data_IF_894831056639
#
_entry.id   IF_894831056639
#
_cell.length_a   1.000
_cell.length_b   1.000
_cell.length_c   1.000
_cell.angle_alpha   90.00
_cell.angle_beta   90.00
_cell.angle_gamma   90.00
#
_symmetry.space_group_name_H-M   'P 1'
#
loop_
_entity.id
_entity.type
_entity.pdbx_description
1 polymer ?
#
# COMPACT_ATOMS: atom_id res chain seq x y z
N UNK A 1 -12.29 -12.20 -15.27
CA UNK A 1 -11.30 -11.79 -15.26
C UNK A 1 -10.81 -10.72 -16.25
N UNK A 2 -10.50 -10.14 -16.57
CA UNK A 2 -8.52 -10.27 -16.19
C UNK A 2 -7.85 -9.23 -17.15
N UNK A 3 -8.54 -8.11 -17.65
CA UNK A 3 -7.87 -6.73 -18.89
C UNK A 3 -8.89 -6.13 -18.16
N UNK A 4 -8.75 -5.46 -17.07
CA UNK A 4 -9.22 -3.93 -17.00
C UNK A 4 -8.27 -2.87 -16.52
N UNK A 5 -8.03 -2.06 -17.05
CA UNK A 5 -7.58 -0.53 -16.78
C UNK A 5 -5.81 -0.89 -16.53
N UNK A 6 -5.29 -1.50 -17.42
CA UNK A 6 -4.25 -1.84 -17.77
C UNK A 6 -3.60 -2.64 -16.94
N UNK A 7 -4.54 -3.63 -16.07
CA UNK A 7 -3.36 -4.73 -15.38
C UNK A 7 -4.27 -6.42 -15.71
N UNK A 8 -3.13 -7.16 -16.03
CA UNK A 8 -3.57 -8.23 -16.24
C UNK A 8 -3.50 -9.00 -15.06
N UNK A 9 -4.56 -10.11 -14.96
CA UNK A 9 -4.90 -11.21 -13.64
C UNK A 9 -3.98 -12.11 -14.02
N UNK A 10 -2.34 -12.67 -14.03
CA UNK A 10 -2.60 -14.08 -13.70
C UNK A 10 -2.60 -14.90 -12.83
N UNK A 11 -2.65 -16.55 -12.83
CA UNK A 11 -3.21 -17.18 -11.69
C UNK A 11 -2.32 -18.28 -11.67
N UNK A 12 -1.20 -18.00 -12.01
CA UNK A 12 0.35 -18.36 -11.21
C UNK A 12 0.57 -17.46 -10.33
N UNK A 13 0.82 -18.73 -9.12
CA UNK A 13 1.61 -18.56 -8.04
C UNK A 13 2.70 -19.16 -7.55
N UNK A 14 3.96 -19.04 -6.72
CA UNK A 14 4.85 -19.77 -6.55
C UNK A 14 4.90 -19.53 -5.35
N UNK A 15 5.95 -20.89 -4.68
CA UNK A 15 6.64 -21.08 -3.28
C UNK A 15 6.67 -19.73 -2.83
N UNK A 16 6.93 -19.68 -1.37
CA UNK A 16 7.79 -18.24 -1.32
C UNK A 16 8.95 -18.54 -0.81
N UNK A 17 9.10 -19.67 -0.89
CA UNK A 17 10.50 -20.22 -0.62
C UNK A 17 11.89 -20.43 -1.72
N UNK A 18 11.17 -20.35 -3.55
CA UNK A 18 11.53 -20.11 -4.22
C UNK A 18 11.49 -18.94 -5.11
N UNK A 19 10.68 -18.07 -4.59
CA UNK A 19 10.63 -16.74 -5.28
C UNK A 19 11.42 -15.80 -4.67
N UNK A 20 12.25 -14.95 -4.89
CA UNK A 20 13.15 -14.03 -4.33
C UNK A 20 12.71 -12.66 -4.94
N UNK A 21 11.72 -12.08 -3.93
CA UNK A 21 11.84 -10.65 -4.30
C UNK A 21 11.87 -9.37 -4.12
N UNK A 22 12.04 -8.59 -4.94
CA UNK A 22 12.54 -7.07 -4.68
C UNK A 22 12.75 -6.64 -3.62
N UNK A 23 13.90 -5.96 -2.91
CA UNK A 23 13.36 -5.36 -1.45
C UNK A 23 13.34 -4.13 -2.13
N UNK A 24 11.76 -3.92 -0.65
CA UNK A 24 11.23 -2.36 -1.37
C UNK A 24 11.54 -1.54 0.31
N UNK A 25 12.63 -2.21 0.86
CA UNK A 25 12.80 -0.93 2.05
C UNK A 25 14.08 -1.71 3.25
N UNK A 26 14.32 -1.34 4.04
CA UNK A 26 14.67 -1.26 5.06
C UNK A 26 15.02 -2.15 6.59
N UNK A 27 13.64 -1.37 6.96
CA UNK A 27 12.96 -2.14 7.84
C UNK A 27 11.67 -1.17 8.06
N UNK A 28 10.50 -1.86 9.27
CA UNK A 28 9.71 -1.58 9.18
C UNK A 28 9.29 0.09 9.45
N UNK A 29 10.33 0.85 10.23
CA UNK A 29 10.35 1.99 10.39
C UNK A 29 10.88 3.20 9.54
N UNK A 30 11.46 2.57 8.26
CA UNK A 30 12.56 3.86 7.59
C UNK A 30 12.65 2.93 6.13
N UNK A 31 12.03 3.36 5.12
CA UNK A 31 11.95 3.50 3.61
C UNK A 31 12.39 4.50 2.61
N UNK A 32 12.24 4.05 1.46
CA UNK A 32 12.33 5.14 0.58
C UNK A 32 11.70 4.77 -0.79
N UNK A 33 11.61 5.92 -1.68
CA UNK A 33 11.37 5.54 -3.26
C UNK A 33 12.53 7.11 -3.74
N UNK A 34 12.40 7.18 -5.11
CA UNK A 34 13.29 7.84 -5.91
C UNK A 34 13.44 9.03 -5.28
N UNK A 35 12.27 9.62 -4.92
CA UNK A 35 12.29 11.25 -4.16
C UNK A 35 12.39 10.96 -2.77
N UNK A 36 12.02 10.68 -1.95
CA UNK A 36 11.82 10.77 -0.62
C UNK A 36 12.35 9.37 0.16
N UNK A 37 12.77 9.80 1.24
CA UNK A 37 12.91 8.58 2.71
C UNK A 37 11.74 9.65 3.64
N UNK A 38 11.13 8.31 4.00
CA UNK A 38 10.22 8.01 4.96
C UNK A 38 10.61 7.46 6.51
N UNK A 39 10.50 7.97 7.54
CA UNK A 39 10.96 7.50 8.61
C UNK A 39 9.89 7.97 9.73
N UNK A 40 9.16 6.71 10.45
CA UNK A 40 8.01 6.35 11.48
C UNK A 40 9.07 6.64 13.13
N UNK A 41 8.57 7.63 13.60
CA UNK A 41 9.19 8.35 15.17
C UNK A 41 7.63 8.05 15.37
N UNK A 42 7.62 7.22 16.59
CA UNK A 42 6.48 7.03 17.52
C UNK A 42 4.85 7.60 16.46
N UNK A 43 4.39 8.68 16.81
CA UNK A 43 2.81 8.60 16.14
C UNK A 43 2.99 9.37 14.98
N UNK A 44 4.49 10.21 14.54
CA UNK A 44 5.23 11.03 13.30
C UNK A 44 5.92 10.57 12.27
N UNK A 45 5.59 10.97 11.38
CA UNK A 45 5.93 10.78 9.81
C UNK A 45 7.04 11.61 9.37
N UNK A 46 8.30 11.00 9.42
CA UNK A 46 9.31 12.36 9.15
C UNK A 46 9.54 11.40 7.28
N UNK A 47 9.10 12.91 6.43
CA UNK A 47 9.51 13.27 5.44
C UNK A 47 10.99 13.81 5.23
N UNK A 48 11.41 12.89 4.58
CA UNK A 48 12.79 13.67 3.88
C UNK A 48 12.76 13.37 2.08
N UNK A 49 13.89 14.89 2.06
CA UNK A 49 13.91 14.94 0.13
C UNK A 49 15.43 14.03 0.39
N UNK A 50 15.39 13.35 -1.00
CA UNK A 50 16.63 12.29 -0.90
C UNK A 50 17.49 13.16 -1.59
N UNK A 51 17.64 14.39 -2.01
CA UNK A 51 18.98 15.00 -2.74
C UNK A 51 19.44 15.63 -1.96
N UNK A 52 19.04 16.14 -1.30
CA UNK A 52 19.11 17.07 -0.12
C UNK A 52 19.32 16.80 1.60
N UNK A 53 18.63 15.79 1.72
CA UNK A 53 18.47 15.16 3.44
C UNK A 53 17.77 16.23 4.28
N UNK A 54 17.07 17.01 3.68
CA UNK A 54 16.13 17.84 4.49
C UNK A 54 14.71 17.37 4.96
N UNK A 55 14.24 17.27 5.93
CA UNK A 55 13.18 16.98 6.20
C UNK A 55 12.19 18.00 5.58
N UNK A 56 11.37 17.78 4.94
CA UNK A 56 10.13 18.64 4.62
C UNK A 56 8.85 18.73 5.16
N UNK A 57 8.39 17.67 5.82
CA UNK A 57 7.35 17.37 6.21
C UNK A 57 7.70 16.66 7.42
N UNK A 58 6.47 16.65 8.25
CA UNK A 58 6.35 15.95 10.01
C UNK A 58 4.74 15.89 9.61
N UNK A 59 4.23 14.30 10.08
CA UNK A 59 2.83 14.31 9.48
C UNK A 59 2.55 13.65 11.14
N UNK A 60 1.96 14.12 11.67
CA UNK A 60 0.54 13.17 13.03
C UNK A 60 -0.16 12.34 12.37
N UNK A 61 0.40 11.60 13.14
CA UNK A 61 -0.58 9.80 12.69
C UNK A 61 -1.16 9.82 14.45
N UNK A 62 -2.85 9.48 14.86
CA UNK A 62 -2.70 8.83 15.99
C UNK A 62 -2.63 7.21 16.43
N UNK A 63 -1.61 6.96 17.06
CA UNK A 63 -1.45 5.66 16.89
C UNK A 63 -2.34 5.21 18.18
N UNK A 64 -2.81 5.55 18.92
CA UNK A 64 -3.48 5.24 19.86
C UNK A 64 -5.02 4.38 19.44
N UNK A 65 -5.26 4.81 18.11
CA UNK A 65 -6.27 4.38 17.05
C UNK A 65 -6.01 3.27 16.05
N UNK A 66 -4.50 3.33 15.61
CA UNK A 66 -4.52 2.91 14.01
C UNK A 66 -2.84 2.15 14.64
N UNK A 67 -2.97 1.21 13.67
CA UNK A 67 -1.58 0.36 13.83
C UNK A 67 -1.08 0.58 12.52
N UNK A 68 0.41 1.42 12.59
CA UNK A 68 0.54 1.72 11.46
C UNK A 68 2.12 0.74 10.88
N UNK A 69 2.32 -0.13 10.28
CA UNK A 69 3.16 -1.07 10.04
C UNK A 69 3.48 -1.38 8.34
N UNK A 70 4.69 -0.81 8.50
CA UNK A 70 5.56 -1.39 6.66
C UNK A 70 5.64 -0.18 6.00
N UNK A 71 5.74 -0.08 4.40
CA UNK A 71 5.73 0.93 4.08
C UNK A 71 4.53 1.53 3.23
N UNK A 72 3.62 2.32 4.14
CA UNK A 72 2.22 2.81 3.97
C UNK A 72 2.11 4.22 3.98
N UNK A 73 3.70 4.96 2.79
CA UNK A 73 3.42 6.36 2.51
C UNK A 73 4.22 6.48 1.28
N UNK A 74 3.24 7.55 0.78
CA UNK A 74 4.04 7.80 -0.61
C UNK A 74 3.59 9.18 -0.94
N UNK A 75 4.77 10.34 -1.26
CA UNK A 75 4.24 11.68 -1.93
C UNK A 75 4.92 11.28 -3.32
N UNK A 76 3.67 12.77 -3.39
CA UNK A 76 4.50 12.75 -4.96
C UNK A 76 3.34 14.62 -5.25
N UNK A 77 4.05 15.09 -5.84
CA UNK A 77 3.49 16.32 -6.41
C UNK A 77 2.87 16.93 -5.57
N UNK A 78 2.59 16.85 -3.64
CA UNK A 78 2.66 17.61 -2.77
C UNK A 78 1.08 17.08 -2.28
N UNK A 79 1.01 15.77 -3.07
CA UNK A 79 -0.25 14.63 -2.51
C UNK A 79 0.66 13.61 -1.56
N UNK A 80 -0.02 13.46 -0.47
CA UNK A 80 0.35 11.95 0.42
C UNK A 80 -0.78 11.11 0.13
N UNK A 81 -0.06 9.91 0.02
CA UNK A 81 -1.41 8.82 0.21
C UNK A 81 -0.91 7.82 0.85
N UNK A 82 -1.64 7.80 2.28
CA UNK A 82 -1.11 7.32 3.21
C UNK A 82 -2.45 5.81 3.60
N UNK A 83 -2.17 5.03 4.91
CA UNK A 83 -3.25 3.96 4.91
C UNK A 83 -3.63 4.40 6.49
N UNK A 84 -4.74 4.18 7.06
CA UNK A 84 -5.29 4.09 8.16
C UNK A 84 -5.71 2.37 8.57
N UNK A 85 -4.53 1.72 9.31
CA UNK A 85 -5.03 0.19 9.49
C UNK A 85 -4.94 -0.14 11.22
N UNK A 86 -5.99 -0.62 11.86
CA UNK A 86 -6.55 -1.17 12.59
C UNK A 86 -6.03 -2.74 12.61
N UNK A 87 -5.58 -3.50 13.81
CA UNK A 87 -5.43 -4.70 14.23
C UNK A 87 -6.62 -5.47 14.73
N UNK A 88 -6.97 -6.25 13.75
CA UNK A 88 -8.34 -7.16 14.39
C UNK A 88 -9.25 -7.52 13.10
N UNK A 89 -10.56 -8.09 13.42
CA UNK A 89 -11.12 -8.50 12.63
C UNK A 89 -12.27 -6.84 12.02
N UNK A 90 -13.06 -6.90 10.79
CA UNK A 90 -13.23 -5.99 10.15
C UNK A 90 -14.77 -5.07 11.28
N UNK A 91 -14.16 -3.92 10.95
CA UNK A 91 -14.86 -2.81 12.25
C UNK A 91 -14.70 -1.54 11.16
N UNK A 92 -15.90 -1.27 11.21
CA UNK A 92 -16.21 0.35 10.69
C UNK A 92 -14.77 1.23 10.79
N UNK A 93 -14.51 2.44 9.88
CA UNK A 93 -13.68 3.33 9.82
C UNK A 93 -12.30 2.79 9.91
N UNK A 94 -12.12 2.01 9.22
CA UNK A 94 -10.69 1.30 9.73
C UNK A 94 -10.41 0.50 8.12
N UNK A 95 -8.87 0.36 8.08
CA UNK A 95 -8.40 -0.13 6.95
C UNK A 95 -8.50 0.40 5.63
N UNK A 96 -8.44 1.43 5.52
CA UNK A 96 -8.40 2.20 4.49
C UNK A 96 -7.39 2.91 4.00
N UNK A 97 -7.27 3.30 2.56
CA UNK A 97 -6.46 4.39 1.92
C UNK A 97 -6.78 5.70 2.34
N UNK A 98 -6.32 6.88 1.73
CA UNK A 98 -6.37 7.93 1.53
C UNK A 98 -5.64 8.98 0.85
N UNK A 99 -5.71 10.21 -0.16
CA UNK A 99 -5.13 11.15 -0.49
C UNK A 99 -5.39 11.88 0.10
N UNK A 100 -3.96 12.63 0.40
CA UNK A 100 -4.40 14.01 1.48
C UNK A 100 -3.43 15.26 0.73
N UNK A 101 -3.77 16.46 0.27
CA UNK A 101 -3.28 17.42 -0.20
C UNK A 101 -2.70 18.37 0.73
N UNK A 102 -1.12 17.92 0.98
CA UNK A 102 -0.22 18.40 1.99
C UNK A 102 -0.31 20.50 1.79
N UNK A 103 0.12 21.14 0.77
CA UNK A 103 0.24 22.15 0.60
C UNK A 103 -1.24 22.81 0.92
N UNK A 104 -2.57 22.51 0.62
CA UNK A 104 -3.84 23.15 0.87
C UNK A 104 -4.30 22.57 2.05
N UNK A 105 -3.70 21.82 2.49
CA UNK A 105 -3.86 21.03 3.86
C UNK A 105 -5.96 20.40 3.78
N UNK A 106 -5.79 19.70 2.73
CA UNK A 106 -7.15 18.99 2.38
C UNK A 106 -7.21 17.26 1.62
N UNK A 107 -8.19 16.93 2.55
CA UNK A 107 -8.16 15.47 2.39
C UNK A 107 -8.98 15.38 0.93
N UNK A 108 -8.37 14.91 0.28
CA UNK A 108 -8.68 15.05 -1.26
C UNK A 108 -9.92 13.62 -1.32
N UNK A 109 -9.94 12.03 -0.91
CA UNK A 109 -10.29 11.17 -0.81
C UNK A 109 -9.98 10.46 0.48
N UNK A 110 -10.87 8.98 0.54
CA UNK A 110 -10.43 8.25 1.12
C UNK A 110 -11.34 7.02 0.52
N UNK A 111 -10.33 5.70 0.18
CA UNK A 111 -11.45 4.33 0.24
C UNK A 111 -11.97 4.26 0.99
N UNK A 112 -13.08 3.04 0.29
CA UNK A 112 -14.22 1.88 1.58
C UNK A 112 -12.95 1.28 2.63
N UNK A 113 -13.83 1.00 3.69
CA UNK A 113 -13.21 0.40 4.85
C UNK A 113 -12.78 -1.21 4.38
N UNK A 114 -11.98 -1.66 4.69
CA UNK A 114 -11.47 -3.39 4.33
C UNK A 114 -10.83 -3.25 2.90
N UNK A 115 -9.99 -2.17 2.42
CA UNK A 115 -9.42 -2.03 1.53
C UNK A 115 -8.10 -2.40 1.36
N UNK A 116 -7.45 -2.30 2.91
CA UNK A 116 -5.86 -2.10 2.87
C UNK A 116 -5.63 -2.58 4.35
N UNK A 117 -4.72 -3.50 4.27
CA UNK A 117 -3.59 -3.82 5.45
C UNK A 117 -2.45 -4.68 4.97
N UNK A 118 -2.40 -4.33 3.66
CA UNK A 118 -1.01 -4.84 3.46
C UNK A 118 -0.09 -3.97 4.04
N UNK A 119 1.11 -4.53 4.25
CA UNK A 119 2.58 -4.07 4.42
C UNK A 119 3.00 -3.09 3.28
N UNK A 120 2.49 -2.68 2.74
CA UNK A 120 2.92 -1.53 1.44
C UNK A 120 2.05 -1.56 0.67
N UNK A 121 2.21 -0.41 -0.35
CA UNK A 121 0.92 -0.24 -1.67
C UNK A 121 1.84 -0.16 -2.75
N UNK A 122 1.58 -0.08 -3.97
CA UNK A 122 1.83 0.12 -5.07
C UNK A 122 1.63 1.32 -5.95
N UNK A 123 1.96 2.80 -6.36
CA UNK A 123 1.44 3.90 -7.37
C UNK A 123 1.69 3.33 -8.45
N UNK A 124 0.88 2.89 -9.37
CA UNK A 124 1.20 3.05 -10.89
C UNK A 124 0.30 3.74 -11.65
N UNK A 125 0.91 4.66 -12.44
CA UNK A 125 0.33 5.43 -13.02
C UNK A 125 -1.57 5.84 -12.06
N UNK A 126 -2.48 6.05 -12.68
CA UNK A 126 -3.55 6.12 -12.58
C UNK A 126 -4.03 5.29 -11.24
N UNK A 127 -3.15 3.99 -10.89
CA UNK A 127 -4.07 3.25 -9.81
C UNK A 127 -2.83 3.13 -9.03
N UNK A 128 -3.68 2.62 -7.54
CA UNK A 128 -3.50 2.09 -6.61
C UNK A 128 -3.52 0.57 -6.55
N UNK A 129 -2.73 -0.31 -6.30
CA UNK A 129 -2.12 -1.46 -6.05
C UNK A 129 -2.42 -1.58 -4.19
N UNK A 130 -3.11 -2.43 -3.75
CA UNK A 130 -3.15 -2.27 -2.35
C UNK A 130 -4.22 -3.98 -1.74
N UNK A 131 -4.00 -4.05 -0.77
CA UNK A 131 -4.32 -5.68 0.24
C UNK A 131 -5.31 -5.35 1.13
N UNK A 132 -5.74 -6.48 1.28
CA UNK A 132 -6.93 -6.53 2.60
C UNK A 132 -7.11 -8.08 2.44
N UNK A 133 -7.05 -8.08 3.33
CA UNK A 133 -7.54 -9.81 4.29
C UNK A 133 -6.98 -10.20 5.60
N UNK A 134 -8.04 -11.12 6.26
CA UNK A 134 -7.77 -11.21 7.40
C UNK A 134 -8.37 -12.62 8.00
N UNK A 135 -8.29 -13.60 8.82
CA UNK A 135 -8.20 -14.67 9.06
C UNK A 135 -9.48 -15.40 8.96
N UNK A 136 -10.65 -14.57 9.45
CA UNK A 136 -11.73 -15.19 8.89
C UNK A 136 -12.62 -14.24 7.74
N UNK A 137 -12.14 -13.12 6.87
CA UNK A 137 -12.22 -12.74 5.88
C UNK A 137 -11.82 -12.83 4.88
N UNK A 138 -12.68 -12.69 3.82
CA UNK A 138 -12.43 -12.71 2.62
C UNK A 138 -10.92 -12.10 1.55
N UNK A 139 -9.85 -12.73 1.24
CA UNK A 139 -8.56 -12.13 0.86
C UNK A 139 -8.87 -11.36 -0.44
N UNK A 140 -7.82 -9.73 -0.64
CA UNK A 140 -8.51 -9.14 -1.85
C UNK A 140 -7.21 -8.84 -2.01
N UNK A 141 -6.46 -8.88 -3.61
CA UNK A 141 -5.55 -7.77 -4.10
C UNK A 141 -6.72 -6.61 -4.92
N UNK A 142 -6.67 -4.64 -4.06
CA UNK A 142 -7.18 -4.22 -4.94
C UNK A 142 -6.56 -3.46 -6.23
N UNK A 143 -7.41 -3.08 -7.13
CA UNK A 143 -7.31 -1.96 -8.03
C UNK A 143 -8.02 -0.78 -7.46
N UNK A 144 -7.59 -0.11 -6.96
CA UNK A 144 -8.25 1.79 -6.61
C UNK A 144 -7.64 2.70 -7.27
N UNK A 145 -8.57 3.67 -8.12
CA UNK A 145 -8.42 4.65 -8.88
C UNK A 145 -7.77 5.77 -7.75
N UNK A 146 -6.42 6.25 -8.44
CA UNK A 146 -5.78 7.48 -7.91
C UNK A 146 -6.16 8.55 -7.23
N UNK A 147 -7.25 8.98 -8.16
CA UNK A 147 -7.76 10.36 -8.26
C UNK A 147 -8.95 10.34 -7.50
N UNK A 148 -9.59 9.32 -7.26
CA UNK A 148 -10.64 9.00 -6.48
C UNK A 148 -11.30 8.39 -4.92
N UNK A 149 -9.98 7.54 -5.02
CA UNK A 149 -10.10 6.27 -4.00
C UNK A 149 -11.39 5.29 -4.12
N UNK A 150 -11.57 5.17 -5.44
CA UNK A 150 -12.81 4.36 -5.45
C UNK A 150 -11.96 3.03 -5.92
N UNK A 151 -12.85 1.94 -5.98
CA UNK A 151 -12.41 0.43 -6.09
C UNK A 151 -12.86 0.35 -7.54
N UNK A 152 -11.35 -0.28 -8.37
CA UNK A 152 -11.74 -0.01 -9.87
C UNK A 152 -12.22 -1.48 -10.18
N UNK A 153 -11.51 -2.72 -9.39
CA UNK A 153 -11.19 -3.99 -9.52
C UNK A 153 -10.57 -4.62 -8.51
N UNK A 154 -10.97 -6.25 -8.57
CA UNK A 154 -10.13 -6.81 -7.00
C UNK A 154 -10.26 -7.74 -7.33
N UNK A 155 -8.74 -8.75 -7.30
CA UNK A 155 -8.61 -10.44 -7.37
C UNK A 155 -8.68 -11.01 -6.31
N UNK A 156 -9.62 -11.97 -6.24
CA UNK A 156 -9.89 -12.85 -4.70
C UNK A 156 -8.31 -13.61 -4.68
N UNK A 157 -7.89 -13.62 -3.44
CA UNK A 157 -6.50 -14.29 -3.10
C UNK A 157 -7.14 -15.65 -2.35
N UNK A 158 -6.03 -16.67 -1.96
CA UNK A 158 -6.03 -17.77 -1.39
C UNK A 158 -5.44 -17.30 0.49
N UNK A 159 -5.09 -15.93 0.57
CA UNK A 159 -4.37 -15.56 1.46
C UNK A 159 -4.25 -14.25 1.82
N UNK A 160 -4.36 -13.63 3.18
CA UNK A 160 -4.09 -11.85 2.82
C UNK A 160 -2.38 -11.33 2.41
N UNK A 161 -2.70 -10.64 1.40
CA UNK A 161 -1.45 -10.14 1.36
C UNK A 161 -0.59 -9.42 1.90
N UNK A 162 0.53 -9.78 2.02
CA UNK A 162 1.33 -9.10 2.86
C UNK A 162 2.31 -8.15 2.26
N UNK A 163 3.31 -8.04 0.52
CA UNK A 163 3.93 -7.35 0.28
C UNK A 163 3.55 -7.56 -1.23
N UNK A 164 3.26 -6.09 -1.83
CA UNK A 164 3.32 -6.07 -3.10
C UNK A 164 4.61 -5.44 -3.66
N UNK A 165 4.84 -6.02 -4.72
CA UNK A 165 5.94 -5.43 -5.15
C UNK A 165 5.81 -5.19 -7.07
N UNK A 166 6.35 -4.13 -7.82
CA UNK A 166 6.44 -3.89 -8.88
C UNK A 166 7.84 -4.24 -9.82
N UNK A 167 8.18 -4.78 -10.70
CA UNK A 167 9.20 -5.11 -10.97
C UNK A 167 9.11 -5.69 -12.34
N UNK A 168 9.56 -4.55 -13.58
CA UNK A 168 9.97 -4.91 -15.24
C UNK A 168 8.72 -5.37 -15.50
N UNK A 169 7.38 -4.66 -15.30
CA UNK A 169 6.21 -4.93 -15.85
C UNK A 169 5.31 -6.03 -15.20
N UNK A 170 5.86 -6.63 -13.71
CA UNK A 170 5.28 -7.93 -13.17
C UNK A 170 4.80 -7.22 -11.43
N UNK A 171 3.98 -8.09 -11.02
CA UNK A 171 3.85 -7.56 -9.86
C UNK A 171 3.77 -8.91 -9.41
N UNK A 172 4.70 -8.65 -7.96
CA UNK A 172 4.45 -9.40 -6.94
C UNK A 172 4.02 -9.77 -6.04
N UNK A 173 3.00 -10.77 -5.69
CA UNK A 173 2.26 -10.53 -4.51
C UNK A 173 2.81 -12.01 -3.26
N UNK A 174 3.03 -11.45 -2.23
CA UNK A 174 3.44 -12.28 -0.85
C UNK A 174 2.60 -12.55 -0.72
N UNK A 175 2.16 -13.58 -0.13
CA UNK A 175 1.21 -13.64 1.21
C UNK A 175 1.95 -15.05 2.19
N UNK A 176 1.21 -15.50 3.06
CA UNK A 176 1.67 -16.56 4.56
C UNK A 176 2.36 -17.40 3.53
N UNK A 177 1.42 -17.93 2.46
CA UNK A 177 1.74 -19.73 2.00
C UNK A 177 1.82 -19.48 0.33
N UNK A 178 1.59 -18.25 -0.16
CA UNK A 178 1.71 -18.58 -1.53
C UNK A 178 2.34 -16.87 -1.94
N UNK A 179 2.64 -17.16 -3.22
CA UNK A 179 3.73 -16.23 -4.03
C UNK A 179 2.67 -16.08 -5.24
N UNK A 180 2.43 -14.85 -5.69
CA UNK A 180 1.67 -14.10 -7.03
C UNK A 180 2.84 -13.94 -7.85
N UNK A 181 2.71 -14.22 -9.20
CA UNK A 181 3.31 -13.32 -10.53
C UNK A 181 2.24 -12.68 -11.10
N UNK A 182 1.94 -11.50 -11.29
CA UNK A 182 0.98 -11.36 -12.24
C UNK A 182 1.37 -10.38 -13.26
N UNK A 183 1.38 -10.55 -13.99
CA UNK A 183 1.46 -9.74 -15.23
C UNK A 183 0.78 -8.48 -15.51
N UNK A 184 1.31 -7.13 -15.90
CA UNK A 184 0.74 -5.87 -15.77
C UNK A 184 1.12 -4.75 -16.61
#
# INVERSE_FOLDING_TARGET
SEEENGVSWANDWYDSENLSLPMIGTDWNSFYDDHYQYQWVDDELYIYETGTGNCIYVLDYPTDQWYINGNNAYLEDGIFYGASVRNGYAQSNTCFMFAYDLENDKLLWRSADQTYNSMNFVVKGDVILCGYGFTAEPDYLYQINRNTGEVIDRLSLKKAPDLIVEQDGKLYVHTYSYDYVIDF
#
